data_IF_590921279324
#
_entry.id   IF_590921279324
#
_cell.length_a   1.000
_cell.length_b   1.000
_cell.length_c   1.000
_cell.angle_alpha   90.00
_cell.angle_beta   90.00
_cell.angle_gamma   90.00
#
_symmetry.space_group_name_H-M   'P 1'
#
loop_
_entity.id
_entity.type
_entity.pdbx_description
1 polymer ?
#
# COMPACT_ATOMS: atom_id res chain seq x y z
N UNK A 1 -2.06 0.26 8.08
CA UNK A 1 -2.17 -0.18 9.43
C UNK A 1 -0.48 -1.30 9.47
N UNK A 2 -0.69 -2.67 9.28
CA UNK A 2 0.25 -3.40 8.95
C UNK A 2 1.67 -3.47 8.95
N UNK A 3 1.69 -2.48 7.92
CA UNK A 3 2.89 -2.09 7.69
C UNK A 3 3.71 -1.03 8.79
N UNK A 4 3.17 -0.08 9.60
CA UNK A 4 3.41 1.26 10.36
C UNK A 4 3.34 -0.21 11.70
N UNK A 5 2.46 -1.39 12.12
CA UNK A 5 3.03 -2.01 13.42
C UNK A 5 4.70 -2.60 13.14
N UNK A 6 5.36 -2.64 11.78
CA UNK A 6 6.33 -3.44 11.99
C UNK A 6 7.30 -2.01 11.74
N UNK A 7 7.20 -1.17 11.31
CA UNK A 7 8.31 0.13 11.14
C UNK A 7 8.22 0.69 11.99
N UNK A 8 6.96 1.00 12.68
CA UNK A 8 7.17 1.61 14.04
C UNK A 8 6.30 1.93 14.52
N UNK A 9 6.37 0.76 15.37
CA UNK A 9 5.40 -0.24 16.68
C UNK A 9 4.46 0.62 17.43
N UNK A 10 5.44 1.83 17.97
CA UNK A 10 4.66 2.46 19.15
C UNK A 10 3.88 3.87 18.34
N UNK A 11 3.99 4.12 17.20
CA UNK A 11 3.19 4.81 16.36
C UNK A 11 1.85 3.83 15.97
N UNK A 12 2.14 2.34 15.52
CA UNK A 12 1.11 1.98 15.60
C UNK A 12 0.35 1.89 16.69
N UNK A 13 0.46 1.44 17.99
CA UNK A 13 -0.34 1.73 19.01
C UNK A 13 -1.24 3.19 18.85
N UNK A 14 -0.65 4.40 19.09
CA UNK A 14 -0.76 5.60 19.10
C UNK A 14 -2.17 5.61 18.45
N UNK A 15 -1.91 5.27 16.52
CA UNK A 15 -2.90 5.38 16.08
C UNK A 15 -3.99 4.05 16.04
N UNK A 16 -3.83 2.97 16.82
CA UNK A 16 -4.79 2.11 17.04
C UNK A 16 -5.45 2.89 18.50
N UNK A 17 -4.83 3.42 19.04
CA UNK A 17 -5.83 3.93 20.06
C UNK A 17 -6.51 5.08 19.72
N UNK A 18 -5.71 5.94 18.55
CA UNK A 18 -6.41 7.04 18.44
C UNK A 18 -7.62 7.11 17.70
N UNK A 19 -7.83 5.85 16.73
CA UNK A 19 -9.04 5.21 15.83
C UNK A 19 -10.07 4.62 17.11
N UNK A 20 -9.41 4.08 18.40
CA UNK A 20 -10.62 3.38 19.24
C UNK A 20 -10.89 4.34 19.81
N UNK A 21 -10.46 5.54 20.36
CA UNK A 21 -10.92 6.88 21.08
C UNK A 21 -11.75 7.84 19.94
N UNK A 22 -11.75 8.04 19.09
CA UNK A 22 -11.71 9.24 18.25
C UNK A 22 -12.36 8.19 16.30
N UNK A 23 -13.30 8.00 16.58
CA UNK A 23 -13.99 7.72 15.10
C UNK A 23 -15.89 8.10 15.69
N UNK A 24 -16.19 8.45 14.14
CA UNK A 24 -17.11 8.63 13.57
C UNK A 24 -17.50 7.98 12.71
N UNK A 25 -19.17 7.72 12.54
CA UNK A 25 -19.54 7.40 11.20
C UNK A 25 -19.11 7.83 10.10
N UNK A 26 -18.51 7.61 8.81
CA UNK A 26 -18.16 7.96 7.94
C UNK A 26 -19.05 8.60 6.91
N UNK A 27 -18.80 9.67 6.70
CA UNK A 27 -20.07 10.61 5.46
C UNK A 27 -20.71 9.48 4.41
N UNK A 28 -21.82 9.87 3.71
CA UNK A 28 -23.01 9.16 2.85
C UNK A 28 -22.19 9.42 1.82
N UNK A 29 -21.37 10.29 1.15
CA UNK A 29 -20.44 10.20 0.10
C UNK A 29 -19.09 9.40 0.21
N UNK A 30 -18.37 8.92 1.52
CA UNK A 30 -17.47 8.38 1.37
C UNK A 30 -17.61 6.96 1.32
N UNK A 31 -18.93 6.32 2.28
CA UNK A 31 -19.23 5.39 2.19
C UNK A 31 -20.04 4.74 0.73
N UNK A 32 -20.50 5.19 0.43
CA UNK A 32 -21.38 5.11 -0.95
C UNK A 32 -20.11 4.84 -1.90
N UNK A 33 -18.80 5.61 -1.53
CA UNK A 33 -17.63 5.40 -2.73
C UNK A 33 -16.85 4.01 -2.44
N UNK A 34 -16.82 3.88 -1.15
CA UNK A 34 -16.02 3.05 -0.47
C UNK A 34 -16.64 1.11 -0.92
N UNK A 35 -18.27 1.35 -0.40
CA UNK A 35 -19.03 0.40 -0.91
C UNK A 35 -18.92 -0.37 -2.41
N UNK A 36 -19.15 0.63 -3.32
CA UNK A 36 -18.81 0.29 -4.91
C UNK A 36 -17.24 0.10 -4.81
N UNK A 37 -16.36 0.57 -4.36
CA UNK A 37 -14.94 0.09 -4.34
C UNK A 37 -15.07 -1.49 -3.93
N UNK A 38 -15.24 -1.88 -2.77
CA UNK A 38 -15.41 -2.89 -1.77
C UNK A 38 -15.73 -4.56 -2.37
N UNK A 39 -17.41 -3.92 -3.49
CA UNK A 39 -17.95 -4.60 -4.20
C UNK A 39 -17.04 -4.39 -5.83
N UNK A 40 -16.29 -3.74 -6.17
CA UNK A 40 -15.76 -3.65 -7.27
C UNK A 40 -14.55 -5.00 -7.00
N UNK A 41 -13.81 -4.91 -5.62
CA UNK A 41 -12.54 -5.50 -5.05
C UNK A 41 -13.47 -6.76 -4.58
N UNK A 42 -14.59 -7.04 -4.93
CA UNK A 42 -15.34 -8.87 -4.93
C UNK A 42 -15.29 -9.10 -3.13
N UNK A 43 -15.14 -7.89 -2.44
CA UNK A 43 -16.01 -8.02 -0.94
C UNK A 43 -16.76 -7.90 -0.78
N UNK A 44 -17.75 -7.94 0.44
CA UNK A 44 -18.89 -8.30 1.02
C UNK A 44 -19.20 -6.44 1.49
N UNK A 45 -19.49 -5.36 1.44
CA UNK A 45 -19.66 -4.22 1.87
C UNK A 45 -20.42 -4.39 3.41
N UNK A 46 -21.21 -5.00 3.66
CA UNK A 46 -22.47 -5.28 4.65
C UNK A 46 -21.26 -5.87 5.66
N UNK A 47 -20.29 -6.25 5.53
CA UNK A 47 -19.25 -6.94 6.36
C UNK A 47 -17.99 -5.76 7.00
N UNK A 48 -18.42 -4.52 6.26
CA UNK A 48 -17.63 -3.44 6.59
C UNK A 48 -18.24 -2.41 7.11
N UNK A 49 -17.30 -1.85 8.75
CA UNK A 49 -17.78 -0.48 8.93
C UNK A 49 -17.11 0.63 8.53
N UNK A 50 -17.70 1.65 8.56
CA UNK A 50 -16.86 2.67 7.68
C UNK A 50 -17.12 3.88 8.82
N UNK A 51 -15.51 4.24 9.33
CA UNK A 51 -14.93 5.11 10.16
C UNK A 51 -14.50 6.30 9.09
N UNK A 52 -15.02 7.71 9.94
CA UNK A 52 -14.21 8.98 9.75
C UNK A 52 -13.50 8.53 10.78
N UNK A 53 -11.74 9.23 10.65
CA UNK A 53 -11.19 8.97 11.88
C UNK A 53 -10.39 10.01 11.84
N UNK A 54 -10.85 11.10 12.49
CA UNK A 54 -10.77 12.84 12.24
C UNK A 54 -8.77 12.56 12.65
N UNK A 55 -7.71 13.19 12.13
CA UNK A 55 -6.60 13.60 12.21
C UNK A 55 -5.68 12.25 12.30
N UNK A 56 -6.65 11.04 11.85
CA UNK A 56 -5.59 10.08 11.19
C UNK A 56 -4.01 10.01 10.70
N UNK A 57 -4.14 10.74 9.67
CA UNK A 57 -3.32 11.51 8.70
C UNK A 57 -1.91 12.30 9.38
N UNK A 58 -2.24 12.57 10.45
CA UNK A 58 -0.59 12.82 11.59
C UNK A 58 -0.56 11.43 11.75
N UNK A 59 -0.52 10.18 12.45
CA UNK A 59 -0.32 9.11 12.61
C UNK A 59 0.20 8.00 11.74
N UNK A 60 -0.40 8.52 10.70
CA UNK A 60 -0.49 7.85 9.46
C UNK A 60 0.08 7.89 8.36
N UNK A 61 1.57 7.39 7.77
CA UNK A 61 2.26 7.27 7.40
C UNK A 61 2.13 6.84 6.00
N UNK A 62 0.97 7.33 5.56
CA UNK A 62 0.31 6.78 3.90
C UNK A 62 0.17 8.31 3.23
N UNK A 63 0.75 8.36 2.04
CA UNK A 63 0.32 9.34 1.23
C UNK A 63 -1.06 9.80 1.72
N UNK A 64 -1.92 8.70 1.48
CA UNK A 64 -4.16 8.83 1.58
C UNK A 64 -4.19 8.74 2.66
N UNK A 65 -4.61 9.60 3.57
CA UNK A 65 -4.91 8.63 5.07
C UNK A 65 -6.36 8.33 4.70
N UNK A 66 -6.41 7.11 4.49
CA UNK A 66 -7.28 5.59 4.23
C UNK A 66 -6.99 4.46 4.26
N UNK A 67 -7.36 3.54 4.90
CA UNK A 67 -6.97 1.75 4.73
C UNK A 67 -7.80 1.28 5.03
N UNK A 68 -8.36 0.11 4.81
CA UNK A 68 -9.36 -0.79 4.98
C UNK A 68 -8.41 -2.16 6.09
N UNK A 69 -8.94 -2.11 7.04
CA UNK A 69 -7.84 -2.76 7.77
C UNK A 69 -9.35 -3.81 9.19
N UNK A 70 -8.97 -5.12 9.58
CA UNK A 70 -9.94 -5.56 10.43
C UNK A 70 -11.23 -5.81 9.85
N UNK A 71 -12.12 -5.19 8.87
CA UNK A 71 -13.32 -5.33 8.81
C UNK A 71 -13.86 -3.81 8.61
N UNK A 72 -12.92 -3.27 8.74
CA UNK A 72 -12.93 -1.71 9.38
C UNK A 72 -12.45 -0.60 7.90
N UNK A 73 -13.53 -0.08 6.96
CA UNK A 73 -12.72 1.20 6.41
C UNK A 73 -12.86 2.60 7.31
N UNK A 74 -11.59 2.83 7.18
CA UNK A 74 -11.05 3.71 7.93
C UNK A 74 -10.38 4.90 6.99
N UNK A 75 -11.39 6.42 7.07
CA UNK A 75 -10.83 7.64 6.33
C UNK A 75 -10.47 8.73 7.47
N UNK A 76 -10.11 9.77 6.77
CA UNK A 76 -9.40 10.75 7.36
C UNK A 76 -10.22 11.90 6.63
N UNK A 77 -11.55 12.02 6.48
CA UNK A 77 -12.56 12.68 5.60
C UNK A 77 -12.14 14.12 5.44
N UNK A 78 -11.47 14.54 6.99
CA UNK A 78 -11.05 16.26 6.33
C UNK A 78 -9.44 16.41 5.43
N UNK A 79 -8.28 15.72 5.45
CA UNK A 79 -7.21 15.32 5.16
C UNK A 79 -7.42 14.78 3.98
N UNK A 80 -8.11 13.25 3.29
CA UNK A 80 -8.14 12.59 2.11
C UNK A 80 -8.81 13.42 0.81
N UNK A 81 -9.66 14.35 0.95
CA UNK A 81 -9.97 14.50 -0.07
C UNK A 81 -8.66 16.15 -0.76
N UNK A 82 -8.53 16.38 0.32
CA UNK A 82 -7.21 17.70 -0.05
C UNK A 82 -5.84 16.62 -0.79
N UNK A 83 -5.96 15.48 0.14
CA UNK A 83 -4.41 14.67 -0.05
C UNK A 83 -4.28 13.96 -1.32
N UNK A 84 -6.04 13.78 -1.54
CA UNK A 84 -5.98 12.86 -3.36
C UNK A 84 -6.03 13.80 -4.28
N UNK A 85 -6.33 14.87 -4.40
CA UNK A 85 -6.44 16.62 -5.33
C UNK A 85 -7.56 15.92 -6.07
N UNK A 86 -8.23 14.55 -6.54
CA UNK A 86 -9.17 14.46 -7.87
C UNK A 86 -10.02 13.07 -7.07
N UNK A 87 -11.05 12.84 -7.57
CA UNK A 87 -11.70 11.95 -7.61
C UNK A 87 -11.05 10.55 -8.10
N UNK A 88 -10.88 10.58 -9.19
CA UNK A 88 -9.85 8.97 -9.57
C UNK A 88 -8.94 8.69 -8.80
N UNK A 89 -8.03 9.95 -8.21
CA UNK A 89 -7.07 9.41 -7.35
C UNK A 89 -7.94 8.68 -5.83
N UNK A 90 -8.95 9.01 -5.34
CA UNK A 90 -8.94 8.40 -4.20
C UNK A 90 -9.76 7.58 -4.67
N UNK A 91 -10.63 7.32 -5.47
CA UNK A 91 -11.36 6.03 -6.01
C UNK A 91 -10.16 5.09 -6.12
N UNK A 92 -9.01 4.74 -6.63
CA UNK A 92 -7.72 3.90 -6.68
C UNK A 92 -7.15 3.88 -5.35
N UNK A 93 -7.06 4.64 -4.44
CA UNK A 93 -6.74 4.57 -3.51
C UNK A 93 -8.24 3.66 -2.75
N UNK A 94 -9.39 3.73 -2.46
CA UNK A 94 -10.14 2.60 -1.70
C UNK A 94 -10.16 1.57 -2.35
N UNK A 95 -9.84 1.78 -3.98
CA UNK A 95 -9.88 -0.10 -4.51
C UNK A 95 -8.55 -0.45 -3.99
N UNK A 96 -7.38 0.01 -4.19
CA UNK A 96 -5.85 -0.05 -3.50
C UNK A 96 -6.19 -1.27 -2.43
N UNK A 97 -6.79 -0.26 -1.70
CA UNK A 97 -6.62 -0.69 -0.02
C UNK A 97 -8.11 -1.72 0.01
N UNK A 98 -8.96 -1.87 -0.40
CA UNK A 98 -9.88 -2.65 -0.83
C UNK A 98 -9.34 -4.19 -1.44
N UNK A 99 -8.40 -4.22 -2.35
CA UNK A 99 -7.27 -5.03 -3.58
C UNK A 99 -6.63 -5.85 -1.93
N UNK A 100 -6.06 -4.67 -1.27
CA UNK A 100 -4.94 -5.36 -0.27
C UNK A 100 -5.74 -6.02 0.81
N UNK A 101 -6.58 -5.83 1.31
CA UNK A 101 -7.71 -6.43 2.36
C UNK A 101 -8.39 -7.78 1.84
N UNK A 102 -8.77 -7.94 0.51
CA UNK A 102 -9.17 -8.95 0.06
C UNK A 102 -7.71 -9.79 -0.32
N UNK A 103 -6.87 -9.60 -0.71
CA UNK A 103 -5.47 -10.23 -0.41
C UNK A 103 -5.36 -11.02 0.96
N UNK A 104 -5.73 -10.26 1.74
CA UNK A 104 -5.40 -11.03 3.39
C UNK A 104 -4.89 -9.65 4.13
N UNK A 105 -4.29 -8.45 3.79
CA UNK A 105 -3.42 -7.49 4.19
C UNK A 105 -2.17 -7.72 3.78
N UNK A 106 -1.05 -6.98 4.20
CA UNK A 106 0.28 -7.31 5.09
C UNK A 106 0.63 -8.60 5.77
N UNK A 107 -0.58 -9.15 6.68
CA UNK A 107 -0.89 -10.00 7.44
C UNK A 107 -0.84 -11.61 6.56
N UNK A 108 -1.32 -12.17 5.66
CA UNK A 108 -1.16 -13.05 5.46
C UNK A 108 0.37 -13.52 4.39
N UNK A 109 0.64 -12.51 4.36
CA UNK A 109 2.13 -12.54 3.47
C UNK A 109 3.13 -12.79 4.71
N UNK A 110 2.77 -11.79 5.85
CA UNK A 110 4.16 -11.77 6.78
C UNK A 110 3.79 -13.39 7.51
N UNK A 111 2.27 -13.90 7.77
CA UNK A 111 2.07 -15.00 8.04
C UNK A 111 2.90 -16.43 6.92
N UNK A 112 2.59 -16.18 5.66
CA UNK A 112 3.29 -16.99 4.95
C UNK A 112 4.94 -17.30 4.64
N UNK A 113 5.45 -15.79 5.02
CA UNK A 113 6.65 -15.95 4.96
C UNK A 113 7.50 -16.62 6.09
N UNK A 114 6.85 -15.92 7.75
CA UNK A 114 7.30 -16.18 8.88
C UNK A 114 6.83 -18.40 8.46
N UNK A 115 5.80 -18.69 8.27
CA UNK A 115 5.67 -20.15 8.51
C UNK A 115 6.70 -21.03 7.33
N UNK A 116 7.42 -20.51 5.93
CA UNK A 116 8.01 -20.75 5.02
C UNK A 116 9.40 -20.92 5.41
N UNK A 117 9.99 -19.67 6.53
CA UNK A 117 10.78 -19.82 7.31
C UNK A 117 11.43 -20.45 8.64
N UNK A 118 10.04 -20.77 9.10
CA UNK A 118 10.08 -22.06 10.52
C UNK A 118 9.90 -22.87 9.66
N UNK A 119 9.03 -23.41 8.32
CA UNK A 119 9.69 -25.05 7.82
C UNK A 119 10.55 -24.76 7.56
N UNK A 120 11.51 -24.02 6.87
CA UNK A 120 12.94 -24.49 6.41
C UNK A 120 13.78 -24.65 8.07
N UNK A 121 13.68 -23.67 8.62
CA UNK A 121 14.27 -24.09 10.17
C UNK A 121 13.82 -25.35 10.72
N UNK A 122 12.64 -25.76 11.22
CA UNK A 122 12.48 -27.32 11.59
C UNK A 122 13.60 -27.95 10.42
N UNK A 123 12.84 -28.25 9.18
CA UNK A 123 13.48 -29.23 8.47
C UNK A 123 15.35 -29.28 8.37
N UNK A 124 16.01 -28.20 8.34
CA UNK A 124 17.57 -27.53 8.26
C UNK A 124 18.26 -28.63 9.83
N UNK A 125 17.16 -28.05 11.11
CA UNK A 125 17.26 -28.40 12.45
C UNK A 125 17.48 -30.28 12.42
N UNK A 126 16.54 -30.33 11.68
CA UNK A 126 16.09 -32.27 11.50
C UNK A 126 16.87 -32.53 10.84
N UNK A 127 17.36 -32.34 9.70
CA UNK A 127 17.97 -33.05 8.55
C UNK A 127 19.76 -32.81 9.39
N UNK A 128 20.14 -31.99 9.77
CA UNK A 128 21.43 -31.86 10.67
C UNK A 128 21.01 -32.88 11.64
N UNK A 129 20.42 -32.79 12.51
CA UNK A 129 20.41 -33.89 13.70
C UNK A 129 20.14 -35.17 13.35
N UNK A 130 19.28 -35.61 12.05
CA UNK A 130 19.46 -37.03 11.31
C UNK A 130 20.73 -37.43 10.82
N UNK A 131 21.20 -36.71 9.81
CA UNK A 131 22.53 -36.81 9.23
C UNK A 131 23.17 -36.82 10.02
N UNK A 132 23.52 -35.92 10.76
CA UNK A 132 24.62 -35.65 11.54
C UNK A 132 24.83 -36.70 12.81
N UNK A 133 23.65 -37.05 13.55
CA UNK A 133 24.02 -38.16 14.55
C UNK A 133 24.29 -39.61 13.54
N UNK A 134 24.03 -39.37 12.53
CA UNK A 134 24.66 -41.15 11.67
C UNK A 134 26.09 -40.83 11.27
N UNK A 135 26.47 -39.59 10.33
CA UNK A 135 27.73 -39.37 9.96
C UNK A 135 28.88 -39.10 11.21
N UNK A 136 28.62 -38.11 12.08
CA UNK A 136 29.54 -37.47 13.48
C UNK A 136 29.34 -38.48 14.12
N UNK A 137 30.79 -38.93 14.64
CA UNK A 137 30.59 -39.79 15.94
C UNK A 137 30.56 -38.93 17.60
N UNK A 138 30.93 -37.87 17.19
CA UNK A 138 31.31 -36.86 17.92
C UNK A 138 29.51 -36.44 18.44
N UNK A 139 28.78 -36.29 17.44
CA UNK A 139 27.20 -35.99 17.62
C UNK A 139 26.28 -36.85 18.37
N UNK A 140 26.97 -38.41 17.90
CA UNK A 140 26.11 -39.31 18.70
C UNK A 140 26.89 -39.68 20.08
N UNK A 141 28.03 -39.55 20.42
CA UNK A 141 28.72 -39.27 21.96
C UNK A 141 28.20 -38.80 22.64
N UNK A 142 27.53 -37.18 22.13
CA UNK A 142 27.00 -35.65 23.07
C UNK A 142 25.31 -35.63 22.83
N UNK A 143 24.80 -36.30 23.23
CA UNK A 143 23.27 -35.92 22.80
C UNK A 143 22.93 -34.91 23.24
N UNK A 144 23.12 -34.07 24.54
CA UNK A 144 22.28 -32.49 24.77
C UNK A 144 23.31 -32.02 23.57
N UNK A 145 24.71 -32.04 23.39
CA UNK A 145 25.43 -31.20 22.67
C UNK A 145 25.11 -30.90 20.94
N UNK A 146 24.26 -32.22 20.47
CA UNK A 146 23.76 -32.54 19.12
C UNK A 146 22.66 -32.11 19.03
N UNK A 147 21.60 -31.91 20.33
CA UNK A 147 20.28 -31.17 20.12
C UNK A 147 20.62 -29.88 20.24
N UNK A 148 21.48 -29.13 21.07
CA UNK A 148 22.11 -27.64 20.84
C UNK A 148 22.32 -27.62 19.45
N UNK A 149 23.00 -28.29 18.19
CA UNK A 149 23.71 -27.77 17.22
C UNK A 149 22.64 -27.62 16.37
N UNK A 150 21.57 -28.55 16.28
CA UNK A 150 20.16 -28.76 16.18
C UNK A 150 19.24 -27.42 16.08
N UNK A 151 18.96 -27.22 17.04
CA UNK A 151 18.51 -26.09 17.78
C UNK A 151 19.01 -24.76 17.30
N UNK A 152 20.26 -24.99 17.12
CA UNK A 152 20.96 -23.43 16.35
C UNK A 152 21.14 -23.78 15.08
N UNK A 153 21.12 -24.27 14.06
CA UNK A 153 20.95 -24.58 13.18
C UNK A 153 19.41 -24.09 12.51
N UNK A 154 18.52 -24.71 13.30
CA UNK A 154 17.35 -23.98 12.67
C UNK A 154 16.96 -22.41 12.75
N UNK A 155 17.43 -22.24 14.46
CA UNK A 155 17.35 -21.14 14.51
C UNK A 155 18.46 -19.55 13.04
N UNK A 156 19.33 -20.57 12.84
CA UNK A 156 20.25 -19.84 12.01
C UNK A 156 20.15 -19.68 10.32
N UNK A 157 18.89 -20.90 10.05
CA UNK A 157 18.57 -21.08 8.57
C UNK A 157 16.97 -20.40 8.91
N UNK A 158 16.07 -19.91 9.97
CA UNK A 158 14.64 -19.08 9.99
C UNK A 158 15.59 -17.87 9.32
N UNK A 159 16.05 -17.33 10.32
CA UNK A 159 16.96 -15.93 10.42
C UNK A 159 17.99 -15.62 8.99
N UNK A 160 18.26 -17.01 8.25
CA UNK A 160 18.58 -16.57 6.81
C UNK A 160 17.50 -16.84 5.94
N UNK A 161 16.28 -17.57 6.11
CA UNK A 161 15.59 -17.12 5.30
C UNK A 161 14.74 -16.11 5.42
N UNK A 162 14.46 -15.74 6.58
CA UNK A 162 13.76 -14.21 6.48
C UNK A 162 14.73 -13.46 5.92
N UNK A 163 15.88 -13.48 6.00
CA UNK A 163 16.95 -12.48 5.13
C UNK A 163 16.82 -11.94 3.59
N UNK A 164 17.01 -13.65 3.70
CA UNK A 164 16.71 -14.47 1.76
C UNK A 164 14.95 -13.59 1.46
N UNK A 165 13.86 -13.81 2.14
CA UNK A 165 12.65 -13.30 1.62
C UNK A 165 12.47 -12.04 1.32
N UNK A 166 13.01 -11.12 2.43
CA UNK A 166 13.67 -9.70 2.50
C UNK A 166 14.53 -9.21 1.02
N UNK A 167 15.93 -10.00 0.94
CA UNK A 167 16.49 -9.86 -0.13
C UNK A 167 15.78 -9.89 -1.95
N UNK A 168 15.08 -10.98 -1.74
CA UNK A 168 14.23 -11.37 -2.84
C UNK A 168 13.01 -10.21 -2.96
N UNK A 169 12.72 -9.22 -2.44
CA UNK A 169 11.66 -8.45 -2.56
C UNK A 169 10.49 -8.73 -2.89
N UNK A 170 9.71 -9.83 -1.99
CA UNK A 170 8.63 -10.64 -1.86
C UNK A 170 7.78 -9.62 -1.29
N UNK A 171 7.87 -8.71 -0.89
CA UNK A 171 6.99 -7.47 -0.10
C UNK A 171 6.39 -6.69 -1.27
N UNK A 172 7.77 -6.30 -1.58
CA UNK A 172 7.60 -4.94 -3.23
C UNK A 172 6.50 -5.67 -4.46
N UNK A 173 6.54 -7.10 -4.82
CA UNK A 173 5.98 -8.11 -5.98
C UNK A 173 4.99 -7.95 -5.61
N UNK A 174 4.42 -8.14 -4.13
CA UNK A 174 3.32 -8.00 -3.16
C UNK A 174 2.52 -6.94 -3.71
N UNK A 175 3.07 -6.02 -2.90
CA UNK A 175 2.68 -4.72 -3.32
C UNK A 175 2.15 -4.53 -4.62
N UNK A 176 3.26 -4.28 -5.57
CA UNK A 176 3.43 -4.12 -6.93
C UNK A 176 1.91 -4.98 -7.44
N UNK A 177 1.92 -5.89 -7.17
CA UNK A 177 0.95 -7.28 -7.70
C UNK A 177 -0.59 -6.49 -7.27
N UNK A 178 -0.72 -5.93 -5.81
CA UNK A 178 -2.38 -5.64 -5.57
C UNK A 178 -2.44 -4.33 -5.74
N UNK A 179 -1.49 -3.41 -6.35
CA UNK A 179 -1.79 -1.99 -7.41
C UNK A 179 -1.96 -2.45 -8.53
N UNK A 180 -1.20 -3.42 -8.92
CA UNK A 180 -1.87 -3.56 -10.73
C UNK A 180 -3.30 -4.63 -10.75
N UNK A 181 -3.77 -5.07 -9.73
CA UNK A 181 -5.24 -5.73 -9.55
C UNK A 181 -6.01 -4.45 -9.04
N UNK A 182 -5.77 -3.29 -8.48
CA UNK A 182 -6.33 -2.29 -8.13
C UNK A 182 -6.74 -1.27 -9.44
N UNK A 183 -5.52 -1.11 -10.67
CA UNK A 183 -5.56 -0.63 -11.70
C UNK A 183 -6.54 -1.21 -12.92
N UNK A 184 -6.57 -2.74 -12.64
CA UNK A 184 -7.20 -3.41 -13.28
C UNK A 184 -8.95 -3.37 -13.46
N UNK A 185 -9.11 -2.85 -12.05
CA UNK A 185 -10.71 -2.87 -11.59
C UNK A 185 -10.64 -1.38 -11.66
N UNK A 186 -10.10 -0.48 -12.05
CA UNK A 186 -10.27 1.07 -11.94
C UNK A 186 -11.66 1.64 -13.50
N UNK A 187 -10.64 0.57 -14.55
CA UNK A 187 -11.13 0.23 -16.07
C UNK A 187 -12.17 1.75 -16.14
N UNK A 188 -11.39 2.89 -16.30
CA UNK A 188 -11.71 4.37 -16.59
C UNK A 188 -10.80 5.10 -16.76
N UNK A 189 -10.97 6.01 -18.41
CA UNK A 189 -10.06 5.91 -19.01
C UNK A 189 -9.06 7.64 -18.17
N UNK A 190 -10.56 8.46 -17.60
CA UNK A 190 -10.35 9.51 -16.82
C UNK A 190 -9.23 9.48 -15.80
N UNK A 191 -10.05 8.13 -15.16
CA UNK A 191 -9.11 7.97 -13.82
C UNK A 191 -8.02 7.33 -13.82
N UNK A 192 -7.63 6.93 -14.52
CA UNK A 192 -5.88 6.67 -15.06
C UNK A 192 -5.08 7.40 -14.98
N UNK A 193 -5.63 8.22 -15.79
CA UNK A 193 -5.42 10.16 -16.17
C UNK A 193 -4.96 10.87 -15.06
N UNK A 194 -5.91 11.08 -14.22
CA UNK A 194 -6.01 11.19 -12.26
C UNK A 194 -4.43 10.64 -11.81
N UNK A 195 -4.65 9.47 -11.75
CA UNK A 195 -3.61 8.87 -11.05
C UNK A 195 -2.45 8.48 -11.98
N UNK A 196 -2.23 9.00 -13.07
CA UNK A 196 -0.57 8.96 -13.42
C UNK A 196 -0.39 10.21 -13.08
N UNK A 197 -1.11 11.69 -13.32
CA UNK A 197 -0.41 13.00 -13.27
C UNK A 197 -0.04 13.19 -11.32
N UNK A 198 -0.87 12.56 -10.73
CA UNK A 198 -0.80 12.21 -9.09
C UNK A 198 0.58 11.66 -9.12
N UNK A 199 0.50 10.47 -9.93
CA UNK A 199 1.95 9.83 -9.62
C UNK A 199 3.12 10.38 -10.49
N UNK A 200 3.38 11.24 -11.03
CA UNK A 200 3.94 12.18 -11.70
C UNK A 200 4.25 13.11 -10.85
N UNK A 201 3.49 14.05 -10.15
CA UNK A 201 3.41 14.84 -9.32
C UNK A 201 3.78 14.56 -7.86
N UNK A 202 3.81 13.15 -7.84
CA UNK A 202 5.00 12.38 -6.83
C UNK A 202 6.03 12.14 -6.68
N UNK A 203 6.63 12.10 -8.26
CA UNK A 203 7.72 11.47 -8.75
C UNK A 203 8.73 12.84 -8.29
N UNK A 204 8.01 13.95 -8.91
CA UNK A 204 8.48 15.47 -9.24
C UNK A 204 9.17 15.56 -7.18
N UNK A 205 7.94 15.61 -6.75
CA UNK A 205 8.34 15.96 -5.19
C UNK A 205 9.52 15.04 -4.95
N UNK A 206 9.61 13.76 -5.16
CA UNK A 206 10.55 13.09 -4.37
C UNK A 206 12.42 13.55 -4.72
N UNK A 207 12.02 13.47 -6.36
CA UNK A 207 13.08 14.14 -7.16
C UNK A 207 13.48 15.37 -6.50
N UNK A 208 12.95 16.44 -6.24
CA UNK A 208 13.28 17.41 -5.34
C UNK A 208 13.89 17.49 -3.86
N UNK A 209 13.27 16.28 -2.99
CA UNK A 209 13.98 15.96 -1.87
C UNK A 209 14.79 15.80 -1.81
N UNK A 210 15.62 17.26 -1.04
CA UNK A 210 17.56 17.07 -0.76
C UNK A 210 17.12 16.58 0.84
N UNK A 211 18.50 16.05 1.02
CA UNK A 211 19.09 15.31 1.99
C UNK A 211 18.61 16.59 3.39
N UNK A 212 18.35 16.16 4.76
CA UNK A 212 17.88 16.68 5.70
C UNK A 212 19.28 17.48 5.88
N UNK A 213 18.97 18.84 6.35
CA UNK A 213 20.47 19.73 6.19
C UNK A 213 20.20 19.46 8.25
N UNK A 214 21.26 19.12 8.86
CA UNK A 214 21.63 18.77 10.11
C UNK A 214 21.01 20.49 10.63
N UNK A 215 20.56 20.18 12.10
CA UNK A 215 20.34 21.14 12.39
C UNK A 215 21.27 22.19 12.92
N UNK A 216 21.37 23.56 13.50
CA UNK A 216 22.62 24.25 13.89
C UNK A 216 23.22 23.83 15.03
N UNK A 217 24.59 23.56 15.18
CA UNK A 217 25.46 23.26 15.93
C UNK A 217 25.09 21.60 16.26
N UNK A 218 24.54 21.09 15.12
CA UNK A 218 24.57 19.23 15.13
C UNK A 218 25.69 19.30 14.24
N UNK A 219 26.50 17.48 14.74
CA UNK A 219 27.54 17.37 13.65
C UNK A 219 26.85 16.77 12.50
N UNK A 220 27.28 16.69 10.98
CA UNK A 220 27.06 16.31 9.88
C UNK A 220 26.69 14.89 9.95
N UNK A 221 25.28 14.87 9.08
CA UNK A 221 24.56 13.72 9.32
C UNK A 221 25.77 12.41 8.72
N UNK A 222 26.01 11.26 9.21
CA UNK A 222 26.89 9.50 8.78
C UNK A 222 26.48 9.71 7.36
N UNK A 223 27.73 9.30 6.96
CA UNK A 223 27.95 9.51 5.20
C UNK A 223 26.97 7.77 4.66
N UNK A 224 26.81 7.16 5.72
CA UNK A 224 25.91 5.92 5.84
C UNK A 224 24.61 6.23 5.56
N UNK A 225 24.95 6.99 6.68
CA UNK A 225 22.72 7.44 6.58
C UNK A 225 22.51 8.39 5.43
N UNK A 226 24.02 9.14 4.78
CA UNK A 226 23.39 10.27 3.38
C UNK A 226 22.87 9.10 2.04
N UNK A 227 24.54 8.00 2.36
CA UNK A 227 24.11 7.09 1.05
C UNK A 227 22.64 6.33 1.03
N UNK A 228 22.39 5.74 1.90
CA UNK A 228 21.10 5.39 2.57
C UNK A 228 20.01 6.14 2.09
N UNK A 229 19.86 7.20 2.49
CA UNK A 229 18.82 8.39 2.00
C UNK A 229 18.89 8.52 0.63
N UNK A 230 19.58 8.67 -0.31
CA UNK A 230 19.73 8.45 -1.79
C UNK A 230 19.33 7.21 -2.43
N UNK A 231 19.97 6.10 -1.88
CA UNK A 231 19.31 4.58 -2.26
C UNK A 231 18.07 4.46 -2.09
N UNK A 232 17.11 5.24 -1.11
CA UNK A 232 15.92 4.72 -0.96
C UNK A 232 15.11 6.10 -1.74
N UNK A 233 15.34 7.43 -2.04
CA UNK A 233 14.98 8.22 -3.14
C UNK A 233 15.06 7.50 -4.11
N UNK A 234 16.12 7.12 -4.92
CA UNK A 234 16.67 6.47 -6.27
C UNK A 234 15.04 5.49 -6.28
N UNK A 235 15.15 4.52 -5.38
CA UNK A 235 14.08 2.78 -5.33
C UNK A 235 12.87 3.59 -5.41
N UNK A 236 12.81 4.61 -4.92
CA UNK A 236 11.19 5.31 -4.62
C UNK A 236 10.76 5.79 -6.26
N UNK A 237 11.62 6.42 -6.59
CA UNK A 237 11.39 7.27 -8.09
C UNK A 237 11.37 6.08 -8.67
N UNK A 238 12.42 4.70 -9.27
CA UNK A 238 11.96 3.87 -9.77
C UNK A 238 10.50 2.69 -9.40
N UNK A 239 10.15 3.11 -8.72
CA UNK A 239 8.74 2.53 -8.05
C UNK A 239 7.79 3.17 -8.77
N UNK A 240 8.13 4.38 -8.61
CA UNK A 240 6.87 5.38 -9.26
C UNK A 240 6.99 5.71 -10.87
N UNK A 241 8.23 5.03 -11.50
CA UNK A 241 8.22 4.96 -12.97
C UNK A 241 7.47 3.93 -13.35
N UNK A 242 7.85 2.53 -12.18
CA UNK A 242 7.08 1.50 -12.90
C UNK A 242 6.02 1.43 -12.68
N UNK A 243 5.12 2.33 -11.46
CA UNK A 243 3.68 2.54 -11.30
C UNK A 243 3.01 3.32 -12.29
N UNK A 244 3.57 4.36 -13.34
CA UNK A 244 3.62 5.05 -13.93
C UNK A 244 3.20 4.22 -15.58
N UNK A 245 4.60 2.62 -16.12
CA UNK A 245 4.22 2.39 -17.30
C UNK A 245 2.89 1.55 -16.88
N UNK A 246 2.63 0.54 -15.62
CA UNK A 246 1.60 -0.03 -15.78
C UNK A 246 0.51 0.71 -15.51
N UNK A 247 0.07 1.96 -15.34
CA UNK A 247 -0.84 2.52 -15.59
C UNK A 247 -1.45 3.27 -16.61
N UNK A 248 -0.42 3.04 -17.70
CA UNK A 248 -0.26 3.65 -18.73
C UNK A 248 -0.72 1.93 -19.95
N UNK A 249 -0.47 0.94 -19.32
CA UNK A 249 -0.81 -0.32 -19.86
C UNK A 249 -2.30 -0.40 -19.42
N UNK A 250 -2.54 -0.09 -17.97
CA UNK A 250 -4.18 -0.06 -17.68
C UNK A 250 -5.38 0.19 -18.20
N UNK A 251 -4.17 1.56 -18.71
CA UNK A 251 -5.29 2.95 -19.81
C UNK A 251 -5.47 2.43 -21.38
N UNK A 252 -4.19 1.95 -21.64
CA UNK A 252 -4.61 1.22 -23.20
C UNK A 252 -5.44 -0.25 -23.03
N UNK A 253 -5.69 -1.22 -22.02
CA UNK A 253 -6.62 -2.14 -22.03
C UNK A 253 -8.10 -1.46 -21.62
N UNK A 254 -7.83 0.01 -21.44
CA UNK A 254 -9.88 0.56 -20.90
C UNK A 254 -10.41 0.93 -22.05
N UNK A 255 -9.59 0.52 -23.54
CA UNK A 255 -10.38 1.37 -24.43
C UNK A 255 -11.51 2.51 -24.35
N UNK A 256 -11.26 3.58 -23.93
CA UNK A 256 -12.03 4.71 -24.06
C UNK A 256 -13.10 4.76 -22.87
N UNK A 257 -13.62 3.23 -21.83
CA UNK A 257 -14.13 3.28 -21.08
C UNK A 257 -13.83 4.71 -19.80
N UNK A 258 -15.48 5.16 -19.60
CA UNK A 258 -15.52 6.35 -18.12
C UNK A 258 -16.39 5.56 -17.29
N UNK A 259 -15.97 5.61 -16.17
CA UNK A 259 -16.66 5.32 -14.88
C UNK A 259 -17.96 6.65 -15.03
N UNK A 260 -19.24 6.08 -14.13
CA UNK A 260 -20.31 7.16 -14.15
C UNK A 260 -20.17 8.29 -13.50
N UNK A 261 -18.82 8.72 -12.81
CA UNK A 261 -18.72 9.71 -12.31
C UNK A 261 -17.91 10.68 -13.43
N UNK A 262 -17.32 10.26 -13.63
CA UNK A 262 -16.24 11.06 -15.16
C UNK A 262 -17.26 11.15 -16.40
N UNK A 263 -18.08 10.19 -16.51
CA UNK A 263 -19.06 10.46 -17.63
C UNK A 263 -20.18 11.40 -17.30
N UNK A 264 -20.65 11.55 -16.23
CA UNK A 264 -21.49 12.37 -15.48
C UNK A 264 -21.01 13.50 -15.86
N UNK A 265 -19.34 13.77 -15.38
CA UNK A 265 -18.91 15.28 -15.43
C UNK A 265 -18.55 15.61 -16.30
N UNK A 266 -18.50 15.11 -17.42
CA UNK A 266 -18.25 15.09 -19.00
C UNK A 266 -20.00 15.62 -19.84
N UNK A 267 -21.56 15.19 -18.96
CA UNK A 267 -22.50 15.51 -19.82
C UNK A 267 -23.11 16.62 -18.80
N UNK A 268 -22.72 16.47 -18.04
CA UNK A 268 -23.27 18.04 -16.80
C UNK A 268 -22.06 18.18 -15.70
N UNK A 269 -21.81 19.39 -15.86
CA UNK A 269 -21.00 20.18 -14.77
C UNK A 269 -21.95 20.12 -13.81
N UNK A 270 -23.03 20.33 -13.29
CA UNK A 270 -24.35 20.15 -12.03
C UNK A 270 -24.29 18.81 -11.44
N UNK A 271 -23.42 17.46 -12.34
CA UNK A 271 -23.47 16.32 -11.69
C UNK A 271 -22.43 16.34 -10.57
N UNK A 272 -21.45 17.55 -10.07
CA UNK A 272 -21.17 17.32 -8.95
C UNK A 272 -21.48 17.98 -8.11
N UNK A 273 -22.95 18.35 -7.89
CA UNK A 273 -23.60 18.94 -6.96
C UNK A 273 -24.88 17.89 -6.53
N UNK A 274 -25.15 17.28 -7.72
CA UNK A 274 -26.40 15.92 -7.51
C UNK A 274 -25.60 14.77 -7.07
N UNK A 275 -24.36 14.20 -7.24
CA UNK A 275 -24.01 12.93 -7.55
C UNK A 275 -23.98 12.45 -5.77
N UNK A 276 -24.16 12.97 -4.92
CA UNK A 276 -23.77 12.58 -3.59
C UNK A 276 -22.25 12.14 -3.06
N UNK A 277 -21.19 12.11 -3.93
CA UNK A 277 -19.86 11.76 -3.88
C UNK A 277 -18.73 12.96 -3.50
N UNK A 278 -17.59 12.47 -3.45
CA UNK A 278 -16.45 13.49 -2.96
C UNK A 278 -15.94 13.96 -3.88
N UNK A 279 -16.64 14.94 -4.90
CA UNK A 279 -15.77 15.00 -6.00
C UNK A 279 -15.46 16.55 -5.66
N UNK A 280 -14.29 17.41 -6.20
CA UNK A 280 -13.82 18.43 -5.87
C UNK A 280 -14.06 19.56 -7.19
N UNK A 281 -13.86 20.54 -6.95
CA UNK A 281 -13.97 21.87 -8.03
C UNK A 281 -12.75 20.80 -9.74
N UNK A 282 -11.66 20.79 -9.15
CA UNK A 282 -10.35 20.28 -9.87
C UNK A 282 -11.05 19.00 -11.19
N UNK A 283 -11.94 17.87 -10.91
CA UNK A 283 -12.75 17.31 -11.34
C UNK A 283 -13.67 17.66 -12.80
N UNK A 284 -14.25 18.82 -11.90
CA UNK A 284 -14.81 19.46 -12.85
C UNK A 284 -14.24 20.12 -13.86
N UNK A 285 -13.25 20.95 -13.32
CA UNK A 285 -12.27 21.06 -14.49
C UNK A 285 -11.32 20.36 -15.38
N UNK A 286 -10.83 19.40 -15.02
CA UNK A 286 -10.57 18.36 -15.63
C UNK A 286 -11.52 17.99 -16.42
N UNK A 287 -12.74 17.21 -16.20
CA UNK A 287 -13.58 17.10 -17.31
C UNK A 287 -14.25 18.51 -18.41
N UNK A 288 -13.89 19.73 -18.19
CA UNK A 288 -14.22 20.75 -19.09
C UNK A 288 -12.45 20.55 -20.44
N UNK A 289 -11.47 20.54 -19.28
CA UNK A 289 -10.54 20.45 -20.46
C UNK A 289 -10.39 18.93 -21.27
N UNK A 290 -10.57 18.10 -20.68
CA UNK A 290 -10.71 16.44 -21.74
C UNK A 290 -11.98 16.88 -22.53
N UNK A 291 -12.99 17.34 -22.50
CA UNK A 291 -14.35 17.15 -23.06
C UNK A 291 -13.48 18.12 -24.35
N UNK A 292 -12.61 19.52 -24.36
CA UNK A 292 -12.60 20.26 -25.68
C UNK A 292 -11.55 19.64 -25.86
N UNK A 293 -11.20 18.79 -25.60
CA UNK A 293 -9.87 17.72 -26.31
C UNK A 293 -10.11 16.20 -27.43
N UNK A 294 -11.62 16.64 -27.39
CA UNK A 294 -12.30 15.27 -28.35
C UNK A 294 -12.69 16.15 -29.09
N UNK A 295 -12.17 15.71 -30.52
CA UNK A 295 -12.12 16.18 -31.54
C UNK A 295 -14.18 16.76 -32.00
N UNK A 296 -14.50 17.04 -32.06
CA UNK A 296 -16.20 18.01 -32.48
C UNK A 296 -16.48 17.11 -33.74
N UNK A 297 -16.73 15.81 -33.43
CA UNK A 297 -16.92 15.16 -35.03
C UNK A 297 -16.70 13.68 -35.30
N UNK A 298 -18.30 13.30 -34.43
CA UNK A 298 -18.53 11.82 -35.96
C UNK A 298 -20.44 12.28 -36.02
#
# INVERSE_FOLDING_TARGET
MDGLYFTAKAQFHQLATHISLYHEDASPTYRTLGEACLQLAGLRPDRFTFWNVPNMSGYFNKALPLDIHGGYVLVDEAAVKAAAGTYGVLRYAYLAAAVRARAGGRWRYDFTTMNAALCMGVASGFAVLSVGRRRWPLMRRRPVGAIAVGVTTCFVAVVATRLLLRAMGAGITHARNSNRRALEKLRCVDCYDDVARYTEQRKEEVEAQRVPQPQPGMPPLPEASLRQFERLSALQVQLLESNLCEIRLAKRRANSQLCDVHRGLRDDEQYAVSAGLPIQYADVALARERARQLPSGG
#
